data_IF_388498149904
#
_entry.id   IF_388498149904
#
_cell.length_a   1.000
_cell.length_b   1.000
_cell.length_c   1.000
_cell.angle_alpha   90.00
_cell.angle_beta   90.00
_cell.angle_gamma   90.00
#
_symmetry.space_group_name_H-M   'P 1'
#
loop_
_entity.id
_entity.type
_entity.pdbx_description
1 polymer ?
#
# COMPACT_ATOMS: atom_id res chain seq x y z
N UNK A 1 7.69 -0.15 -32.75
CA UNK A 1 7.35 -1.43 -31.88
C UNK A 1 7.21 -1.07 -30.66
N UNK A 2 5.77 -1.69 -30.27
CA UNK A 2 4.76 -1.24 -29.25
C UNK A 2 5.16 -1.83 -28.08
N UNK A 3 5.09 -1.45 -26.77
CA UNK A 3 5.13 -2.05 -25.54
C UNK A 3 4.80 -3.80 -25.35
N UNK A 4 3.18 -3.50 -25.76
CA UNK A 4 2.59 -5.39 -25.86
C UNK A 4 3.31 -6.21 -26.59
N UNK A 5 3.91 -5.62 -28.04
CA UNK A 5 4.58 -6.91 -28.80
C UNK A 5 5.46 -7.26 -28.35
N UNK A 6 6.64 -6.17 -27.09
CA UNK A 6 7.80 -6.90 -26.16
C UNK A 6 7.19 -7.96 -25.49
N UNK A 7 6.55 -7.59 -24.74
CA UNK A 7 6.03 -7.85 -23.00
C UNK A 7 5.01 -9.43 -23.52
N UNK A 8 4.29 -9.39 -24.15
CA UNK A 8 3.51 -10.73 -25.15
C UNK A 8 4.44 -11.73 -25.44
N UNK A 9 5.78 -11.20 -26.45
CA UNK A 9 7.10 -11.91 -27.09
C UNK A 9 7.62 -12.73 -26.10
N UNK A 10 7.65 -11.85 -24.85
CA UNK A 10 8.96 -12.44 -24.12
C UNK A 10 8.51 -13.64 -23.18
N UNK A 11 9.51 -14.77 -23.48
CA UNK A 11 9.14 -15.81 -22.50
C UNK A 11 9.38 -15.76 -21.10
N UNK A 12 9.78 -14.83 -20.53
CA UNK A 12 9.50 -15.05 -18.71
C UNK A 12 8.11 -13.80 -19.04
N UNK A 13 7.67 -12.81 -19.38
CA UNK A 13 6.64 -12.62 -19.22
C UNK A 13 5.29 -12.42 -19.92
N UNK A 14 5.48 -13.44 -21.10
CA UNK A 14 3.77 -13.94 -21.83
C UNK A 14 2.75 -14.25 -21.07
N UNK A 15 2.93 -15.13 -19.76
CA UNK A 15 2.14 -15.63 -19.39
C UNK A 15 1.28 -15.02 -18.56
N UNK A 16 2.13 -14.32 -17.91
CA UNK A 16 2.11 -13.06 -16.60
C UNK A 16 1.10 -11.94 -16.99
N UNK A 17 1.56 -11.57 -18.45
CA UNK A 17 1.19 -10.14 -18.76
C UNK A 17 -0.03 -9.71 -19.45
N UNK A 18 -0.73 -9.28 -18.99
CA UNK A 18 -2.36 -8.57 -19.21
C UNK A 18 -2.50 -8.02 -20.03
N UNK A 19 -1.38 -7.24 -20.68
CA UNK A 19 -1.71 -5.63 -21.54
C UNK A 19 -1.16 -4.31 -20.77
N UNK A 20 -1.60 -3.31 -22.02
CA UNK A 20 -1.43 -1.88 -21.93
C UNK A 20 -2.81 -1.40 -21.38
N UNK A 21 -2.59 -0.54 -20.60
CA UNK A 21 -4.16 0.10 -20.29
C UNK A 21 -3.71 1.54 -20.05
N UNK A 22 -4.53 2.73 -20.91
CA UNK A 22 -4.11 3.84 -20.28
C UNK A 22 -5.09 3.60 -18.89
N UNK A 23 -4.95 5.05 -17.58
CA UNK A 23 -5.45 5.08 -16.71
C UNK A 23 -6.75 4.71 -16.11
N UNK A 24 -7.37 5.46 -16.86
CA UNK A 24 -8.60 4.92 -16.65
C UNK A 24 -9.54 4.27 -17.40
N UNK A 25 -8.71 2.89 -17.82
CA UNK A 25 -9.42 1.61 -18.27
C UNK A 25 -8.39 0.82 -17.56
N UNK A 26 -7.85 0.76 -16.82
CA UNK A 26 -7.48 -0.22 -15.31
C UNK A 26 -8.70 -0.79 -15.47
N UNK A 27 -8.23 -2.35 -15.63
CA UNK A 27 -8.80 -3.59 -15.22
C UNK A 27 -9.72 -3.50 -13.32
N UNK A 28 -11.19 -3.46 -13.41
CA UNK A 28 -11.44 -3.22 -11.92
C UNK A 28 -11.20 -4.61 -10.89
N UNK A 29 -10.98 -6.17 -11.78
CA UNK A 29 -10.62 -7.23 -10.75
C UNK A 29 -9.59 -7.77 -11.58
N UNK A 30 -8.83 -7.87 -11.24
CA UNK A 30 -7.58 -9.33 -11.58
C UNK A 30 -8.63 -10.79 -11.35
N UNK A 31 -8.00 -11.44 -11.88
CA UNK A 31 -8.80 -12.89 -11.91
C UNK A 31 -7.63 -14.07 -12.01
N UNK A 32 -6.07 -13.27 -12.52
CA UNK A 32 -5.30 -14.09 -11.90
C UNK A 32 -4.02 -13.60 -11.72
N UNK A 33 -3.05 -14.77 -11.09
CA UNK A 33 -2.12 -14.11 -10.03
C UNK A 33 -0.74 -15.55 -10.02
N UNK A 34 0.30 -14.91 -10.62
CA UNK A 34 0.48 -13.62 -11.02
C UNK A 34 0.49 -13.08 -12.22
N UNK A 35 0.15 -11.68 -12.10
CA UNK A 35 0.67 -10.97 -13.06
C UNK A 35 1.24 -9.19 -13.63
N UNK A 36 1.26 -8.83 -14.58
CA UNK A 36 1.80 -7.90 -14.78
C UNK A 36 1.03 -7.32 -16.15
N UNK A 37 1.43 -6.26 -15.53
CA UNK A 37 0.58 -4.77 -16.27
C UNK A 37 1.21 -3.50 -16.82
N UNK A 38 1.27 -3.12 -17.73
CA UNK A 38 1.73 -1.51 -17.89
C UNK A 38 0.63 -0.36 -18.07
N UNK A 39 0.77 0.19 -17.59
CA UNK A 39 -0.51 1.34 -17.33
C UNK A 39 0.24 3.07 -18.37
N UNK A 40 -0.51 3.23 -18.51
CA UNK A 40 -0.28 4.61 -19.16
C UNK A 40 -0.71 5.27 -18.20
N UNK A 41 0.30 6.29 -17.79
CA UNK A 41 -0.09 7.53 -16.48
C UNK A 41 -1.50 8.82 -16.77
N UNK A 42 -1.55 8.43 -18.10
CA UNK A 42 -2.45 9.70 -18.85
C UNK A 42 -3.97 8.77 -19.37
N UNK A 43 -5.09 9.75 -18.81
CA UNK A 43 -6.30 8.70 -19.27
C UNK A 43 -6.20 8.36 -20.50
N UNK A 44 -7.39 7.66 -21.60
CA UNK A 44 -7.18 6.89 -23.04
C UNK A 44 -8.10 8.15 -23.98
N UNK A 45 -8.19 9.97 -22.99
CA UNK A 45 -8.39 10.54 -23.92
C UNK A 45 -6.77 11.65 -24.33
N UNK A 46 -5.89 11.09 -24.31
CA UNK A 46 -4.81 11.87 -24.39
C UNK A 46 -3.41 11.12 -24.74
N UNK A 47 -2.84 11.43 -25.29
CA UNK A 47 -1.33 11.11 -26.48
C UNK A 47 -1.02 10.29 -25.16
N UNK A 48 -0.53 9.97 -23.95
CA UNK A 48 -0.01 8.62 -23.15
C UNK A 48 1.48 9.15 -23.18
N UNK A 49 1.87 10.34 -22.21
CA UNK A 49 3.02 10.55 -22.19
C UNK A 49 4.39 9.75 -21.40
N UNK A 50 3.89 8.80 -20.19
CA UNK A 50 4.21 8.10 -18.98
C UNK A 50 3.81 7.00 -18.96
N UNK A 51 5.01 5.80 -18.75
CA UNK A 51 4.29 4.58 -18.89
C UNK A 51 4.88 4.04 -17.62
N UNK A 52 4.00 3.73 -16.79
CA UNK A 52 4.36 2.77 -15.40
C UNK A 52 4.07 1.34 -15.39
N UNK A 53 4.69 0.28 -14.57
CA UNK A 53 4.43 -1.38 -14.67
C UNK A 53 4.23 -1.56 -13.29
N UNK A 54 3.31 -2.74 -12.76
CA UNK A 54 2.79 -3.34 -12.09
C UNK A 54 2.99 -4.51 -12.50
N UNK A 55 3.40 -5.40 -10.98
CA UNK A 55 3.58 -6.72 -10.62
C UNK A 55 2.85 -7.16 -9.94
N UNK A 56 1.94 -7.66 -9.55
CA UNK A 56 0.57 -7.97 -8.96
C UNK A 56 0.92 -9.33 -8.70
N UNK A 57 1.23 -9.50 -7.46
CA UNK A 57 2.00 -11.07 -6.81
C UNK A 57 0.00 -12.17 -6.52
N UNK A 58 -1.13 -10.85 -5.71
CA UNK A 58 -2.23 -11.80 -5.27
C UNK A 58 -3.11 -10.41 -5.13
N UNK A 59 -4.17 -10.89 -4.33
CA UNK A 59 -5.76 -9.94 -4.37
C UNK A 59 -5.18 -8.71 -3.48
N UNK A 60 -4.02 -8.92 -2.93
CA UNK A 60 -3.48 -8.01 -1.73
C UNK A 60 -2.59 -7.38 -1.54
N UNK A 61 -1.54 -7.74 -2.60
CA UNK A 61 0.04 -7.12 -3.07
C UNK A 61 0.23 -7.00 -4.42
N UNK A 62 0.53 -5.54 -4.85
CA UNK A 62 0.77 -4.87 -6.42
C UNK A 62 2.35 -4.62 -5.66
N UNK A 63 3.25 -3.94 -6.90
CA UNK A 63 4.58 -3.51 -6.76
C UNK A 63 4.18 -2.39 -7.72
N UNK A 64 4.39 -1.28 -7.30
CA UNK A 64 4.25 -0.29 -8.66
C UNK A 64 5.92 0.05 -8.62
N UNK A 65 6.00 0.33 -10.19
CA UNK A 65 7.31 1.13 -10.41
C UNK A 65 7.33 2.05 -11.58
N UNK A 66 7.67 2.78 -11.17
CA UNK A 66 7.60 4.32 -12.23
C UNK A 66 9.32 4.71 -12.04
N UNK A 67 10.08 4.91 -13.31
CA UNK A 67 11.41 4.90 -14.12
C UNK A 67 11.97 6.05 -13.33
N UNK A 68 11.21 6.92 -13.03
CA UNK A 68 11.11 7.98 -12.23
C UNK A 68 11.31 8.53 -11.11
N UNK A 69 10.66 7.83 -10.33
CA UNK A 69 10.26 7.75 -9.06
C UNK A 69 8.88 8.01 -9.08
N UNK A 70 8.37 8.76 -9.11
CA UNK A 70 7.41 9.27 -8.50
C UNK A 70 5.93 8.89 -8.57
N UNK A 71 5.25 9.10 -7.52
CA UNK A 71 4.11 9.27 -6.91
C UNK A 71 3.11 8.43 -8.00
N UNK A 72 2.63 7.58 -7.57
CA UNK A 72 1.34 7.55 -8.78
C UNK A 72 0.06 8.33 -8.65
N UNK A 73 -0.22 8.99 -10.20
CA UNK A 73 -1.35 9.67 -10.19
C UNK A 73 -2.58 9.27 -9.18
N UNK A 74 -3.34 9.86 -8.96
CA UNK A 74 -5.04 9.79 -8.44
C UNK A 74 -5.94 8.57 -9.32
N UNK A 75 -5.55 8.20 -10.42
CA UNK A 75 -6.28 7.72 -11.54
C UNK A 75 -5.42 6.16 -11.12
N UNK A 76 -4.08 5.86 -11.22
CA UNK A 76 -3.38 4.67 -10.46
C UNK A 76 -3.76 4.66 -9.31
N UNK A 77 -3.57 5.43 -8.37
CA UNK A 77 -3.96 5.45 -7.08
C UNK A 77 -5.10 4.53 -6.51
N UNK A 78 -6.40 5.13 -7.33
CA UNK A 78 -7.88 4.66 -7.38
C UNK A 78 -7.43 2.79 -7.63
N UNK A 79 -6.81 2.56 -8.46
CA UNK A 79 -6.60 1.17 -8.89
C UNK A 79 -6.04 0.40 -7.84
N UNK A 80 -4.95 1.16 -7.17
CA UNK A 80 -3.36 0.59 -6.51
C UNK A 80 -4.69 0.15 -5.27
N UNK A 81 -5.60 1.09 -4.50
CA UNK A 81 -6.51 0.91 -3.73
C UNK A 81 -6.78 -0.50 -3.56
N UNK A 82 -7.38 -1.03 -4.23
CA UNK A 82 -7.76 -2.55 -4.30
C UNK A 82 -7.12 -3.55 -3.57
N UNK A 83 -5.24 -3.44 -4.09
CA UNK A 83 -4.37 -4.35 -3.29
C UNK A 83 -4.20 -3.53 -2.09
N UNK A 84 -4.54 -2.64 -1.54
CA UNK A 84 -4.39 -1.55 -0.32
C UNK A 84 -4.90 -2.26 1.20
N UNK A 85 -3.97 -3.31 1.94
CA UNK A 85 -4.14 -4.07 2.78
C UNK A 85 -3.54 -2.80 4.03
N UNK A 86 -4.49 -1.83 4.02
CA UNK A 86 -4.23 -0.83 4.64
C UNK A 86 -4.90 -1.01 6.40
N UNK A 87 -3.79 -1.88 6.92
CA UNK A 87 -4.60 -2.48 8.46
C UNK A 87 -2.73 -3.13 8.61
N UNK A 88 -2.45 -2.41 9.51
CA UNK A 88 -1.15 -2.36 10.23
C UNK A 88 -1.64 -3.83 10.99
N UNK A 89 -0.81 -5.04 10.43
CA UNK A 89 -0.90 -6.11 11.08
C UNK A 89 0.05 -6.29 11.70
N UNK A 90 0.22 -6.98 13.04
CA UNK A 90 1.15 -7.22 14.07
C UNK A 90 2.36 -8.39 13.12
N UNK A 91 3.59 -8.80 13.95
CA UNK A 91 4.64 -9.49 13.06
C UNK A 91 4.10 -11.03 12.92
N UNK A 92 2.75 -10.94 13.52
CA UNK A 92 2.42 -12.67 12.93
C UNK A 92 1.50 -12.66 11.96
N UNK A 93 1.24 -11.72 10.91
CA UNK A 93 0.18 -11.10 10.12
C UNK A 93 -1.26 -10.71 10.82
N UNK A 94 -1.89 -10.68 12.33
CA UNK A 94 -2.92 -10.52 12.84
C UNK A 94 -3.10 -9.21 12.65
N UNK A 95 -4.52 -8.68 12.80
CA UNK A 95 -4.93 -7.41 13.59
C UNK A 95 -4.90 -6.97 15.02
N UNK A 96 -3.92 -6.12 15.69
CA UNK A 96 -4.35 -5.78 16.92
C UNK A 96 -5.50 -4.85 17.38
N UNK A 97 -6.16 -5.10 18.44
CA UNK A 97 -6.96 -3.79 19.14
C UNK A 97 -6.28 -3.70 20.14
N UNK A 98 -6.77 -2.09 20.19
CA UNK A 98 -6.35 -1.32 21.47
C UNK A 98 -7.22 -0.51 21.66
N UNK A 99 -7.23 0.05 22.56
CA UNK A 99 -8.39 1.30 23.35
C UNK A 99 -7.76 2.77 23.00
N UNK A 100 -8.67 3.39 22.77
CA UNK A 100 -8.46 4.61 22.07
C UNK A 100 -8.47 5.38 23.42
N UNK A 101 -7.26 6.29 23.73
CA UNK A 101 -6.52 6.87 24.69
C UNK A 101 -6.25 8.28 24.79
N UNK A 102 -6.64 8.76 22.83
CA UNK A 102 -6.46 10.32 22.59
C UNK A 102 -5.87 10.50 21.07
N UNK A 103 -5.49 11.50 20.34
CA UNK A 103 -4.82 12.14 19.58
C UNK A 103 -3.76 12.48 19.89
N UNK A 104 -2.60 12.90 18.76
CA UNK A 104 -1.44 13.14 19.18
C UNK A 104 -1.84 14.64 18.76
N UNK A 105 -1.03 15.89 19.25
CA UNK A 105 -1.13 17.51 18.71
C UNK A 105 0.14 17.34 17.35
N UNK A 106 0.87 16.97 17.57
CA UNK A 106 1.83 16.42 16.05
C UNK A 106 1.23 15.79 14.97
N UNK A 107 1.88 15.80 13.76
CA UNK A 107 1.80 14.85 12.88
C UNK A 107 2.83 13.62 13.06
N UNK A 108 2.13 12.34 12.20
CA UNK A 108 3.32 11.54 11.94
C UNK A 108 4.75 11.66 11.61
N UNK A 109 4.39 12.62 10.98
CA UNK A 109 5.96 12.66 10.43
C UNK A 109 6.67 13.96 11.52
N UNK A 110 6.30 13.86 12.10
CA UNK A 110 6.93 14.86 13.41
C UNK A 110 7.16 13.84 14.65
N UNK A 111 5.91 13.40 15.00
CA UNK A 111 5.62 12.82 16.20
C UNK A 111 6.71 11.75 16.27
N UNK A 112 7.28 11.57 17.48
CA UNK A 112 8.48 10.70 17.78
C UNK A 112 7.56 9.10 18.23
N UNK A 113 8.19 7.91 17.59
CA UNK A 113 7.64 6.61 17.60
C UNK A 113 7.96 6.47 19.33
N UNK A 114 9.54 6.40 19.44
CA UNK A 114 9.69 5.59 21.18
C UNK A 114 9.83 6.72 22.02
N UNK A 115 9.32 7.27 23.09
CA UNK A 115 9.79 8.52 24.29
C UNK A 115 11.08 9.06 24.36
N UNK A 116 11.64 10.44 23.24
CA UNK A 116 13.34 10.31 23.36
C UNK A 116 13.88 9.47 22.82
N UNK A 117 14.45 7.65 22.65
CA UNK A 117 15.39 6.94 22.83
C UNK A 117 16.10 6.95 21.31
N UNK A 118 15.39 7.37 20.35
CA UNK A 118 16.27 7.18 18.76
C UNK A 118 15.67 8.25 17.50
N UNK A 119 15.45 9.52 18.23
CA UNK A 119 15.08 10.29 17.29
C UNK A 119 14.51 9.91 15.59
N UNK A 120 12.97 9.20 15.97
CA UNK A 120 12.83 8.18 14.82
C UNK A 120 11.50 8.77 14.86
N UNK A 121 10.75 8.92 14.05
CA UNK A 121 9.50 9.61 13.70
C UNK A 121 8.44 8.63 13.78
N UNK A 122 7.41 8.68 13.64
CA UNK A 122 6.05 7.70 13.68
C UNK A 122 6.38 7.23 12.11
N UNK A 123 6.06 8.17 11.11
CA UNK A 123 6.35 7.85 9.36
C UNK A 123 7.57 7.06 9.21
N UNK A 124 8.93 7.15 9.98
CA UNK A 124 10.39 6.36 9.71
C UNK A 124 9.93 5.40 10.41
N UNK A 125 9.26 4.98 11.72
CA UNK A 125 9.36 3.76 12.09
C UNK A 125 8.42 2.92 11.54
N UNK A 126 7.65 3.03 10.98
CA UNK A 126 6.24 2.24 10.15
C UNK A 126 6.67 2.05 8.88
N UNK A 127 7.52 2.84 8.12
CA UNK A 127 8.60 2.84 6.74
C UNK A 127 9.36 1.35 7.17
N UNK A 128 10.32 1.93 8.22
CA UNK A 128 11.29 1.15 8.52
C UNK A 128 11.05 -0.15 9.05
N UNK A 129 9.80 -0.59 9.76
CA UNK A 129 9.86 -1.40 11.07
C UNK A 129 8.92 -2.27 9.83
N UNK A 130 7.73 -1.79 9.30
CA UNK A 130 6.95 -2.09 8.70
C UNK A 130 6.49 -2.39 7.03
N UNK A 131 7.93 -1.58 6.51
CA UNK A 131 7.28 -1.57 4.75
C UNK A 131 6.23 -0.28 4.45
N UNK A 132 5.45 0.29 5.55
CA UNK A 132 4.91 0.77 5.11
C UNK A 132 4.87 2.50 5.61
N UNK A 133 4.70 3.28 4.00
CA UNK A 133 4.96 4.55 3.66
C UNK A 133 3.79 5.49 3.59
N UNK A 134 3.51 6.37 4.91
CA UNK A 134 2.36 6.59 5.11
C UNK A 134 2.15 7.63 4.10
N UNK A 135 0.57 7.91 3.32
CA UNK A 135 0.40 8.84 2.47
C UNK A 135 -0.48 10.08 3.27
N UNK A 136 -0.95 9.93 4.41
CA UNK A 136 -0.93 10.90 5.57
C UNK A 136 -0.34 11.42 6.35
N UNK A 137 1.14 11.23 6.28
CA UNK A 137 2.08 11.21 7.09
C UNK A 137 2.04 12.33 8.28
N UNK A 138 0.88 13.55 7.47
CA UNK A 138 0.95 14.76 7.99
C UNK A 138 -0.24 14.74 9.35
N UNK A 139 -1.36 14.18 8.83
CA UNK A 139 -2.29 13.52 9.83
C UNK A 139 -1.54 13.16 11.11
N UNK A 140 -1.93 13.81 12.45
CA UNK A 140 -2.13 13.19 13.34
C UNK A 140 -2.12 11.38 13.74
N UNK A 141 -1.48 10.84 14.87
CA UNK A 141 -1.79 9.87 15.59
C UNK A 141 -2.28 9.40 16.89
N UNK A 142 -3.43 8.20 16.69
CA UNK A 142 -3.75 7.92 17.54
C UNK A 142 -2.42 6.98 18.85
N UNK A 143 -3.40 7.63 19.96
CA UNK A 143 -2.48 7.32 21.04
C UNK A 143 -3.30 6.02 22.02
N UNK A 144 -2.12 5.07 22.19
CA UNK A 144 -2.22 3.80 23.04
C UNK A 144 -1.87 3.92 24.53
N UNK A 145 -2.18 3.87 25.33
CA UNK A 145 -1.49 3.96 27.00
C UNK A 145 -1.59 2.68 27.17
N UNK A 146 -0.40 2.27 27.80
CA UNK A 146 -0.29 0.91 28.79
C UNK A 146 -0.74 1.78 30.54
N UNK A 147 -0.33 0.29 31.04
CA UNK A 147 -0.02 0.38 32.16
C UNK A 147 1.07 0.82 33.06
N UNK A 148 2.17 0.56 32.35
CA UNK A 148 2.91 1.15 32.71
C UNK A 148 3.87 2.67 32.08
N UNK A 149 2.69 3.31 32.07
CA UNK A 149 2.74 4.75 30.63
C UNK A 149 3.55 5.18 30.07
N UNK A 150 4.04 3.84 29.53
CA UNK A 150 4.43 3.91 27.80
C UNK A 150 3.38 4.03 26.91
N UNK A 151 3.67 4.97 25.90
CA UNK A 151 2.45 5.72 25.13
C UNK A 151 3.07 4.88 23.61
N UNK A 152 2.07 4.24 22.95
CA UNK A 152 2.24 4.04 21.47
C UNK A 152 1.69 4.91 20.34
N UNK A 153 2.21 5.20 19.31
CA UNK A 153 1.61 6.34 18.29
C UNK A 153 0.92 5.29 17.18
N UNK A 154 -0.08 5.46 16.61
CA UNK A 154 -0.43 4.35 15.47
C UNK A 154 -0.92 5.63 14.70
N UNK A 155 -0.45 5.71 13.18
CA UNK A 155 -0.82 6.54 12.09
C UNK A 155 -2.37 6.81 11.81
N UNK A 156 -3.51 7.77 11.89
CA UNK A 156 -4.57 7.51 11.66
C UNK A 156 -4.88 6.79 10.49
N UNK A 157 -4.05 6.93 9.47
CA UNK A 157 -4.68 6.42 7.88
C UNK A 157 -4.71 4.48 8.00
N UNK A 158 -3.75 3.98 9.37
CA UNK A 158 -3.90 2.69 9.80
C UNK A 158 -4.89 2.14 10.64
N UNK A 159 -5.40 2.86 11.38
CA UNK A 159 -6.71 2.73 12.07
C UNK A 159 -7.89 2.26 11.64
N UNK A 160 -8.53 0.98 12.07
CA UNK A 160 -9.96 1.20 11.60
C UNK A 160 -10.52 1.37 12.89
N UNK A 161 -11.72 1.57 12.79
CA UNK A 161 -12.95 1.71 13.97
C UNK A 161 -13.68 0.28 13.98
N UNK A 162 -14.20 0.06 15.45
CA UNK A 162 -14.82 -1.44 15.44
C UNK A 162 -16.38 -1.02 15.37
N UNK A 163 -16.97 -1.28 14.75
CA UNK A 163 -18.67 -0.86 14.06
C UNK A 163 -18.80 -1.15 15.69
N UNK A 164 -20.05 -0.06 16.42
CA UNK A 164 -20.67 -0.01 16.94
C UNK A 164 -20.27 0.89 18.69
N UNK A 165 -18.97 1.69 18.70
CA UNK A 165 -17.99 2.25 19.40
C UNK A 165 -17.94 3.19 19.68
N UNK A 166 -18.54 3.82 20.57
CA UNK A 166 -18.91 5.87 20.64
C UNK A 166 -17.76 6.29 19.97
N UNK A 167 -16.41 5.76 20.14
CA UNK A 167 -15.18 6.62 19.40
C UNK A 167 -15.69 6.80 17.59
N UNK A 168 -16.48 5.89 16.97
CA UNK A 168 -16.44 5.68 15.87
C UNK A 168 -17.12 7.74 15.24
N UNK A 169 -18.08 7.60 16.49
CA UNK A 169 -19.15 8.95 15.87
C UNK A 169 -18.02 10.40 15.96
N UNK A 170 -16.91 10.09 17.05
CA UNK A 170 -16.30 11.70 17.45
C UNK A 170 -14.75 11.50 16.02
N UNK A 171 -14.42 10.53 15.90
CA UNK A 171 -13.15 10.43 14.56
C UNK A 171 -14.02 10.64 13.46
N UNK A 172 -14.97 10.50 12.94
CA UNK A 172 -15.64 10.33 11.98
C UNK A 172 -16.09 11.26 11.31
N UNK A 173 -16.62 12.43 12.82
CA UNK A 173 -17.35 13.86 12.28
C UNK A 173 -15.80 14.50 12.15
N UNK A 174 -14.66 14.36 13.05
CA UNK A 174 -13.72 15.92 12.95
C UNK A 174 -12.57 15.16 11.94
N UNK A 175 -12.89 14.09 11.46
CA UNK A 175 -11.32 13.68 10.13
C UNK A 175 -12.19 12.88 9.26
N UNK A 176 -13.30 13.57 8.58
CA UNK A 176 -13.65 12.94 7.22
C UNK A 176 -13.09 12.63 6.13
N UNK A 177 -11.72 13.43 5.82
CA UNK A 177 -10.92 12.67 5.39
C UNK A 177 -10.46 11.31 5.46
N UNK A 178 -10.86 11.18 6.93
CA UNK A 178 -10.44 9.36 6.74
C UNK A 178 -11.81 8.58 7.30
N UNK A 179 -12.82 8.82 7.12
CA UNK A 179 -14.14 8.71 6.79
C UNK A 179 -14.57 7.66 5.76
N UNK A 180 -13.24 8.38 4.81
CA UNK A 180 -14.35 7.38 3.54
C UNK A 180 -12.96 5.84 3.35
N UNK A 181 -12.14 6.12 4.42
CA UNK A 181 -11.60 4.88 5.10
C UNK A 181 -12.00 3.44 5.75
N UNK A 182 -13.20 4.31 6.32
CA UNK A 182 -14.04 3.28 7.38
C UNK A 182 -15.08 2.75 7.25
N UNK A 183 -15.96 3.56 6.28
CA UNK A 183 -17.18 3.19 6.19
C UNK A 183 -17.77 2.46 4.45
N UNK A 184 -16.66 2.30 3.83
CA UNK A 184 -16.69 1.60 2.66
C UNK A 184 -16.88 -0.10 2.40
N UNK A 185 -17.04 -0.67 3.89
CA UNK A 185 -17.50 -1.75 3.56
C UNK A 185 -19.05 -2.07 4.43
N UNK A 186 -19.76 -1.36 4.54
CA UNK A 186 -21.36 -1.28 5.20
C UNK A 186 -22.25 -2.17 4.16
N UNK A 187 -21.15 -2.48 2.91
CA UNK A 187 -22.19 -2.93 1.40
C UNK A 187 -21.49 -4.03 1.34
N UNK A 188 -21.95 -5.74 0.67
CA UNK A 188 -20.83 -6.12 0.42
C UNK A 188 -20.13 -7.12 1.70
N UNK A 189 -20.64 -8.17 2.37
CA UNK A 189 -21.05 -9.47 1.89
C UNK A 189 -21.52 -10.21 3.25
N UNK A 190 -23.02 -10.28 3.49
CA UNK A 190 -23.60 -11.30 4.73
C UNK A 190 -24.33 -12.07 3.65
N UNK A 191 -23.75 -12.86 2.64
CA UNK A 191 -23.87 -13.80 2.07
C UNK A 191 -22.99 -14.66 1.38
N UNK A 192 -22.21 -15.15 1.56
CA UNK A 192 -20.92 -16.33 1.32
C UNK A 192 -20.44 -17.26 2.67
N UNK A 193 -21.24 -18.50 2.37
CA UNK A 193 -20.75 -19.34 2.92
C UNK A 193 -19.58 -20.50 2.59
N UNK A 194 -18.55 -20.33 2.86
CA UNK A 194 -17.58 -20.99 2.64
C UNK A 194 -16.74 -22.05 3.02
N UNK A 195 -16.97 -23.27 2.32
CA UNK A 195 -16.69 -24.82 3.22
C UNK A 195 -14.93 -24.93 3.83
N UNK A 196 -14.89 -25.21 4.53
CA UNK A 196 -13.77 -25.37 5.03
C UNK A 196 -13.17 -26.89 4.39
N UNK A 197 -11.48 -26.81 4.13
CA UNK A 197 -10.89 -27.73 3.44
C UNK A 197 -9.69 -27.35 4.44
N UNK A 198 -8.61 -28.95 4.83
CA UNK A 198 -7.99 -28.92 5.52
C UNK A 198 -6.35 -29.23 5.10
N UNK A 199 -5.61 -28.60 5.74
CA UNK A 199 -4.12 -29.22 5.82
C UNK A 199 -3.23 -28.13 5.01
N UNK A 200 -2.15 -28.02 5.85
CA UNK A 200 -0.69 -27.73 5.16
C UNK A 200 0.01 -27.54 4.26
N UNK A 201 0.52 -26.77 3.95
CA UNK A 201 2.22 -26.77 3.27
C UNK A 201 2.95 -25.51 3.78
N UNK A 202 3.55 -25.92 5.06
CA UNK A 202 4.81 -25.56 5.76
C UNK A 202 5.84 -25.45 4.62
N UNK A 203 7.08 -24.89 4.90
CA UNK A 203 8.33 -25.33 3.96
C UNK A 203 8.61 -25.02 2.32
N UNK A 204 8.65 -24.22 1.80
CA UNK A 204 9.47 -23.98 0.85
C UNK A 204 8.98 -23.12 -0.47
N UNK A 205 10.15 -21.36 0.17
CA UNK A 205 10.44 -20.34 -0.20
C UNK A 205 11.05 -19.63 0.56
N UNK A 206 12.42 -20.20 0.94
CA UNK A 206 13.30 -19.79 0.72
C UNK A 206 14.63 -19.54 -0.10
N UNK A 207 14.75 -19.19 -1.26
CA UNK A 207 15.18 -18.76 -2.46
C UNK A 207 15.00 -18.26 -3.41
N UNK A 208 15.06 -16.91 -3.63
CA UNK A 208 14.66 -16.05 -4.49
C UNK A 208 15.85 -15.40 -4.49
N UNK A 209 16.72 -14.97 -5.48
CA UNK A 209 18.33 -14.26 -5.58
C UNK A 209 17.84 -13.28 -5.50
N UNK A 210 18.69 -12.16 -4.77
CA UNK A 210 19.46 -10.70 -5.40
C UNK A 210 18.97 -10.64 -6.39
N UNK A 211 18.20 -9.56 -7.22
CA UNK A 211 18.43 -8.94 -8.84
C UNK A 211 19.80 -8.31 -8.37
N UNK A 212 20.48 -7.87 -9.51
CA UNK A 212 21.33 -7.58 -9.54
C UNK A 212 21.19 -5.83 -10.22
N UNK A 213 21.81 -5.07 -9.38
CA UNK A 213 21.94 -3.50 -9.74
C UNK A 213 23.23 -3.83 -11.04
N UNK A 214 22.63 -3.63 -12.44
CA UNK A 214 23.02 -3.24 -13.11
C UNK A 214 23.50 -1.65 -13.04
N UNK A 215 24.95 -1.40 -12.62
CA UNK A 215 25.35 -0.22 -12.74
C UNK A 215 25.47 0.25 -14.79
N UNK A 216 25.47 1.40 -14.79
CA UNK A 216 25.94 1.86 -16.49
C UNK A 216 27.04 3.25 -15.81
N UNK A 217 28.34 2.70 -16.58
CA UNK A 217 29.41 3.73 -16.14
C UNK A 217 29.26 4.81 -17.61
N UNK A 218 29.45 5.93 -16.96
CA UNK A 218 29.95 7.02 -17.92
C UNK A 218 29.15 7.70 -18.59
N UNK A 219 29.22 9.02 -18.67
CA UNK A 219 30.15 10.50 -18.54
C UNK A 219 29.25 11.46 -19.06
N UNK A 220 28.93 12.49 -19.03
CA UNK A 220 29.11 14.14 -19.54
C UNK A 220 29.75 15.23 -18.24
N UNK A 221 29.77 16.05 -19.10
CA UNK A 221 31.07 16.54 -18.72
C UNK A 221 30.72 18.18 -18.25
N UNK A 222 31.89 18.86 -17.53
CA UNK A 222 31.65 20.06 -16.93
C UNK A 222 31.50 21.12 -18.34
N UNK A 223 31.14 22.89 -17.77
CA UNK A 223 30.55 23.82 -18.42
C UNK A 223 29.14 23.82 -18.64
N UNK A 224 28.89 24.88 -18.05
CA UNK A 224 29.37 26.58 -18.08
C UNK A 224 28.97 26.90 -17.06
#
# INVERSE_FOLDING_TARGET
MTINRILSGNAKTRELYLGCFPCDKLPNKINKYPSTLVANNDPSNKEGTHWIAMFIVDDKTVYYFDSFGRLPNSCISHFLRNYENTTYKNQLGEYKDFEYNGITKESARKQMAYNGFKNVTVDQHFYVRHRICLRYANNPCVIEKHRNGHERFYPLELVKLKQGDKSDIYLGQNFPNCRNQILHRKFVDSSLVVPTLPYSFGDQLRSFPTFFLIGCPGTYEFSS
#
